data_IF_145833488437
#
_entry.id   IF_145833488437
#
_cell.length_a   1.000
_cell.length_b   1.000
_cell.length_c   1.000
_cell.angle_alpha   90.00
_cell.angle_beta   90.00
_cell.angle_gamma   90.00
#
_symmetry.space_group_name_H-M   'P 1'
#
loop_
_entity.id
_entity.type
_entity.pdbx_description
1 polymer ?
#
# COMPACT_ATOMS: atom_id res chain seq x y z
N UNK A 1 -29.37 24.67 13.31
CA UNK A 1 -28.70 24.82 12.18
C UNK A 1 -26.76 24.26 12.53
N UNK A 2 -26.87 23.13 12.07
CA UNK A 2 -25.57 22.04 12.18
C UNK A 2 -24.55 22.94 11.12
N UNK A 3 -23.82 23.83 11.36
CA UNK A 3 -22.76 24.00 10.58
C UNK A 3 -21.76 22.87 10.06
N UNK A 4 -21.38 23.04 9.23
CA UNK A 4 -20.20 21.85 8.75
C UNK A 4 -19.79 21.49 9.70
N UNK A 5 -19.58 20.15 10.32
CA UNK A 5 -18.62 19.64 11.25
C UNK A 5 -17.33 19.44 11.08
N UNK A 6 -16.50 20.02 11.91
CA UNK A 6 -15.09 19.90 11.47
C UNK A 6 -15.05 18.67 10.88
N UNK A 7 -13.87 18.34 10.38
CA UNK A 7 -13.52 16.98 9.69
C UNK A 7 -12.59 16.37 10.98
N UNK A 8 -13.11 15.25 11.66
CA UNK A 8 -12.46 14.16 12.61
C UNK A 8 -12.06 15.11 13.92
N UNK A 9 -12.53 16.31 14.21
CA UNK A 9 -11.71 16.67 15.44
C UNK A 9 -12.11 16.48 17.01
N UNK A 10 -13.17 15.46 16.76
CA UNK A 10 -13.71 15.21 18.16
C UNK A 10 -13.41 14.19 19.29
N UNK A 11 -12.93 13.13 18.22
CA UNK A 11 -12.24 11.90 18.85
C UNK A 11 -11.00 12.04 19.35
N UNK A 12 -10.83 11.26 20.90
CA UNK A 12 -9.38 11.21 20.89
C UNK A 12 -8.38 10.55 20.18
N UNK A 13 -7.76 10.58 19.74
CA UNK A 13 -6.67 10.12 18.68
C UNK A 13 -6.00 8.63 19.76
N UNK A 14 -6.17 7.32 19.05
CA UNK A 14 -5.31 6.41 19.94
C UNK A 14 -4.07 7.07 20.16
N UNK A 15 -3.17 6.47 21.13
CA UNK A 15 -1.60 7.00 21.87
C UNK A 15 -0.99 5.78 21.71
N UNK A 16 0.40 5.48 21.32
CA UNK A 16 1.38 3.96 21.79
C UNK A 16 2.22 4.84 22.78
N UNK A 17 2.87 4.06 23.16
CA UNK A 17 4.63 4.24 23.69
C UNK A 17 5.36 4.38 22.85
N UNK A 18 6.70 4.79 23.07
CA UNK A 18 7.78 5.04 22.25
C UNK A 18 8.60 3.51 22.18
N UNK A 19 8.73 2.63 22.50
CA UNK A 19 8.75 1.48 22.66
C UNK A 19 7.93 0.70 21.35
N UNK A 20 6.55 0.41 21.45
CA UNK A 20 5.07 0.59 20.64
C UNK A 20 5.75 0.75 19.25
N UNK A 21 5.82 2.07 19.20
CA UNK A 21 6.32 3.12 17.88
C UNK A 21 7.47 2.33 17.16
N UNK A 22 8.67 1.99 18.06
CA UNK A 22 9.43 1.48 17.51
C UNK A 22 9.75 -0.13 16.95
N UNK A 23 8.96 -0.59 17.85
CA UNK A 23 8.77 -2.20 17.55
C UNK A 23 7.84 -2.24 16.10
N UNK A 24 6.95 -1.39 15.84
CA UNK A 24 6.02 -1.09 14.81
C UNK A 24 6.40 -1.24 13.81
N UNK A 25 7.29 0.26 13.62
CA UNK A 25 8.30 0.37 12.56
C UNK A 25 9.19 -0.56 12.36
N UNK A 26 9.71 -1.39 13.23
CA UNK A 26 10.79 -2.33 12.70
C UNK A 26 10.00 -3.54 12.24
N UNK A 27 8.99 -3.76 13.03
CA UNK A 27 8.15 -5.06 12.47
C UNK A 27 7.89 -4.80 10.96
N UNK A 28 7.28 -3.16 10.22
CA UNK A 28 7.30 -2.84 9.17
C UNK A 28 8.29 -3.40 8.08
N UNK A 29 9.02 -2.35 8.79
CA UNK A 29 10.23 -2.80 8.46
C UNK A 29 11.03 -4.30 7.79
N UNK A 30 10.90 -5.04 8.95
CA UNK A 30 11.65 -6.56 8.72
C UNK A 30 10.26 -7.57 7.80
N UNK A 31 9.11 -6.83 7.68
CA UNK A 31 7.91 -7.33 6.93
C UNK A 31 7.98 -6.51 5.45
N UNK A 32 8.57 -5.58 4.95
CA UNK A 32 8.41 -4.74 4.29
C UNK A 32 9.53 -5.83 2.90
N UNK A 33 10.71 -6.49 3.80
CA UNK A 33 11.83 -6.64 3.42
C UNK A 33 11.76 -8.13 3.48
N UNK A 34 11.15 -8.80 4.16
CA UNK A 34 11.12 -10.13 3.96
C UNK A 34 12.39 -10.82 5.12
N UNK A 35 12.46 -10.31 6.16
CA UNK A 35 12.93 -10.62 6.79
C UNK A 35 14.58 -11.52 7.07
N UNK A 36 15.10 -11.39 5.78
CA UNK A 36 16.86 -11.67 5.81
C UNK A 36 16.50 -13.79 5.47
N UNK A 37 15.56 -14.31 5.62
CA UNK A 37 15.33 -16.01 5.13
C UNK A 37 14.69 -16.35 4.34
N UNK A 38 14.73 -16.32 2.82
CA UNK A 38 13.61 -16.36 1.93
C UNK A 38 13.94 -18.14 1.92
N UNK A 39 12.70 -18.57 2.11
CA UNK A 39 12.78 -20.04 2.30
C UNK A 39 11.84 -20.14 1.16
N UNK A 40 12.47 -21.14 0.23
CA UNK A 40 11.47 -21.81 -1.16
C UNK A 40 10.44 -22.23 -0.88
N UNK A 41 9.62 -21.77 -1.83
CA UNK A 41 7.93 -22.73 -2.25
C UNK A 41 8.06 -23.83 -2.64
N UNK A 42 7.35 -24.73 -1.92
CA UNK A 42 7.19 -26.27 -2.68
C UNK A 42 6.89 -25.91 -4.08
N UNK A 43 5.49 -25.31 -3.95
CA UNK A 43 4.87 -24.93 -5.62
C UNK A 43 4.60 -23.52 -5.37
N UNK A 44 4.79 -23.28 -6.82
CA UNK A 44 4.24 -21.22 -6.96
C UNK A 44 3.33 -21.88 -8.47
N UNK A 45 2.34 -21.24 -8.14
CA UNK A 45 2.10 -20.95 -9.53
C UNK A 45 1.23 -19.70 -10.06
N UNK A 46 0.94 -19.10 -11.25
CA UNK A 46 0.25 -18.21 -11.45
C UNK A 46 -1.01 -18.23 -12.29
N UNK A 47 -1.99 -17.32 -12.19
CA UNK A 47 -3.36 -17.70 -12.57
C UNK A 47 -3.44 -16.50 -13.40
N UNK A 48 -3.51 -16.29 -14.72
CA UNK A 48 -4.00 -14.97 -15.58
C UNK A 48 -5.16 -14.82 -16.15
N UNK A 49 -6.18 -14.00 -15.27
CA UNK A 49 -7.49 -14.53 -15.57
C UNK A 49 -8.46 -13.15 -16.08
N UNK A 50 -8.83 -13.23 -17.28
CA UNK A 50 -10.01 -12.09 -18.11
C UNK A 50 -10.74 -13.32 -18.74
N UNK A 51 -11.91 -12.34 -19.38
CA UNK A 51 -12.62 -12.56 -20.00
C UNK A 51 -12.45 -13.15 -21.75
N UNK A 52 -13.50 -13.80 -22.30
CA UNK A 52 -12.85 -14.63 -23.56
C UNK A 52 -14.00 -12.83 -24.34
N UNK A 53 -14.64 -12.23 -23.83
CA UNK A 53 -15.32 -11.02 -24.88
C UNK A 53 -14.36 -10.04 -23.99
N UNK A 54 -13.16 -9.86 -24.40
CA UNK A 54 -12.55 -8.36 -24.02
C UNK A 54 -12.39 -7.54 -25.12
N UNK A 55 -13.06 -6.00 -24.00
CA UNK A 55 -12.46 -4.86 -25.14
C UNK A 55 -11.31 -4.01 -25.17
N UNK A 56 -10.83 -4.06 -24.19
CA UNK A 56 -8.89 -3.41 -23.75
C UNK A 56 -8.16 -4.26 -24.38
N UNK A 57 -8.05 -5.63 -24.90
CA UNK A 57 -7.34 -6.12 -25.49
C UNK A 57 -6.02 -6.45 -24.20
N UNK A 58 -6.48 -7.47 -23.39
CA UNK A 58 -5.21 -7.74 -22.35
C UNK A 58 -4.03 -8.95 -22.75
N UNK A 59 -4.79 -9.77 -23.77
CA UNK A 59 -3.73 -10.61 -24.22
C UNK A 59 -2.40 -10.80 -24.34
N UNK A 60 -1.93 -9.30 -24.41
CA UNK A 60 -0.33 -9.29 -25.00
C UNK A 60 0.33 -8.96 -23.90
N UNK A 61 -0.36 -7.89 -22.88
CA UNK A 61 0.21 -7.77 -21.54
C UNK A 61 0.36 -8.75 -20.89
N UNK A 62 -0.66 -9.77 -20.51
CA UNK A 62 -0.71 -11.25 -19.89
C UNK A 62 0.21 -11.44 -20.43
N UNK A 63 0.58 -11.92 -21.67
CA UNK A 63 1.49 -12.57 -22.57
C UNK A 63 2.81 -12.25 -21.79
N UNK A 64 3.22 -10.54 -21.63
CA UNK A 64 4.27 -10.23 -21.39
C UNK A 64 4.57 -10.26 -19.80
N UNK A 65 3.95 -10.17 -19.02
CA UNK A 65 3.54 -11.01 -17.49
C UNK A 65 4.22 -12.18 -17.35
N UNK A 66 3.17 -12.96 -17.94
CA UNK A 66 3.67 -14.55 -17.95
C UNK A 66 5.26 -14.62 -18.07
N UNK A 67 5.60 -14.22 -18.97
CA UNK A 67 6.91 -14.21 -19.34
C UNK A 67 7.90 -13.92 -18.40
N UNK A 68 7.43 -12.77 -17.73
CA UNK A 68 8.22 -11.76 -17.12
C UNK A 68 8.38 -12.66 -15.63
N UNK A 69 7.08 -13.68 -14.83
CA UNK A 69 7.36 -14.40 -13.76
C UNK A 69 8.00 -15.96 -14.42
N UNK A 70 7.74 -16.23 -15.40
CA UNK A 70 9.13 -17.56 -16.22
C UNK A 70 10.50 -16.78 -15.78
N UNK A 71 10.85 -16.06 -16.65
CA UNK A 71 12.12 -15.90 -17.04
C UNK A 71 12.93 -15.11 -15.82
N UNK A 72 12.40 -14.39 -14.58
CA UNK A 72 12.67 -13.31 -13.69
C UNK A 72 12.60 -14.47 -12.60
N UNK A 73 11.65 -14.76 -12.25
CA UNK A 73 10.83 -15.58 -10.75
C UNK A 73 11.15 -16.94 -11.06
N UNK A 74 11.25 -17.76 -12.00
CA UNK A 74 11.15 -19.13 -12.01
C UNK A 74 10.01 -19.94 -11.84
N UNK A 75 9.08 -19.04 -11.87
CA UNK A 75 7.45 -19.19 -11.64
C UNK A 75 6.76 -20.00 -13.19
N UNK A 76 7.16 -21.78 -13.40
CA UNK A 76 6.59 -21.82 -14.43
C UNK A 76 5.60 -22.67 -14.48
N UNK A 77 4.78 -22.57 -13.57
CA UNK A 77 3.68 -23.12 -13.76
C UNK A 77 2.75 -22.00 -13.78
N UNK A 78 1.95 -21.72 -14.96
CA UNK A 78 1.07 -20.49 -15.51
C UNK A 78 0.17 -20.87 -16.05
N UNK A 79 -1.18 -20.37 -15.22
CA UNK A 79 -2.46 -20.91 -16.15
C UNK A 79 -2.45 -19.96 -16.59
N UNK A 80 -3.49 -19.82 -17.82
CA UNK A 80 -4.55 -18.35 -18.27
C UNK A 80 -5.98 -19.00 -18.21
N UNK A 81 -6.74 -18.45 -17.52
CA UNK A 81 -8.78 -18.87 -17.19
C UNK A 81 -9.03 -17.78 -18.11
N UNK A 82 -9.42 -17.98 -19.31
CA UNK A 82 -10.73 -17.48 -20.14
C UNK A 82 -11.81 -17.62 -19.96
N UNK A 83 -12.35 -16.53 -19.49
CA UNK A 83 -13.93 -16.90 -18.59
C UNK A 83 -14.71 -17.05 -19.98
N UNK A 84 -15.42 -18.01 -20.44
CA UNK A 84 -15.85 -18.09 -21.86
C UNK A 84 -17.76 -17.02 -21.70
N UNK A 85 -17.61 -16.87 -23.05
CA UNK A 85 -19.22 -15.95 -22.54
C UNK A 85 -20.43 -16.53 -22.35
N UNK A 86 -20.60 -17.32 -22.29
CA UNK A 86 -21.98 -18.69 -21.69
C UNK A 86 -21.60 -18.85 -20.85
N UNK A 87 -20.11 -19.07 -19.82
CA UNK A 87 -20.46 -19.91 -18.63
C UNK A 87 -20.48 -18.81 -17.66
N UNK A 88 -21.02 -18.98 -16.47
CA UNK A 88 -21.08 -18.64 -14.98
C UNK A 88 -19.62 -17.75 -14.46
N UNK A 89 -19.20 -16.97 -14.36
CA UNK A 89 -17.94 -16.65 -14.12
C UNK A 89 -17.43 -16.97 -12.77
N UNK A 90 -18.05 -17.01 -11.87
CA UNK A 90 -17.62 -17.69 -10.47
C UNK A 90 -17.23 -19.02 -10.53
N UNK A 91 -18.40 -19.84 -11.09
CA UNK A 91 -18.09 -21.18 -11.38
C UNK A 91 -16.92 -21.13 -11.91
N UNK A 92 -16.43 -20.95 -13.46
CA UNK A 92 -15.18 -20.94 -13.80
C UNK A 92 -14.01 -20.96 -13.02
N UNK A 93 -14.01 -19.73 -12.17
CA UNK A 93 -12.94 -19.00 -11.13
C UNK A 93 -12.55 -20.19 -9.57
N UNK A 94 -13.83 -20.33 -9.74
CA UNK A 94 -13.94 -22.17 -8.57
C UNK A 94 -13.56 -23.24 -9.19
N UNK A 95 -14.02 -23.52 -10.20
CA UNK A 95 -13.50 -25.01 -10.65
C UNK A 95 -12.11 -24.92 -10.64
N UNK A 96 -11.33 -23.44 -11.05
CA UNK A 96 -9.74 -23.67 -11.22
C UNK A 96 -9.07 -23.78 -10.25
N UNK A 97 -9.71 -22.99 -8.90
CA UNK A 97 -9.29 -23.09 -7.78
C UNK A 97 -9.75 -24.39 -7.11
N UNK A 98 -10.16 -25.10 -7.25
CA UNK A 98 -10.53 -26.69 -6.71
C UNK A 98 -9.54 -27.28 -7.48
N UNK A 99 -9.35 -27.86 -8.87
CA UNK A 99 -8.20 -27.84 -9.76
C UNK A 99 -7.09 -27.44 -9.00
N UNK A 100 -6.57 -26.61 -8.67
CA UNK A 100 -5.32 -26.26 -7.78
C UNK A 100 -5.47 -26.92 -6.67
N UNK A 101 -6.28 -26.81 -5.99
CA UNK A 101 -6.14 -27.68 -4.39
C UNK A 101 -5.88 -29.17 -4.63
N UNK A 102 -6.63 -29.48 -5.66
CA UNK A 102 -6.55 -30.88 -5.76
C UNK A 102 -4.86 -31.43 -6.29
N UNK A 103 -4.57 -30.58 -6.30
CA UNK A 103 -2.85 -30.43 -7.66
C UNK A 103 -2.14 -30.32 -6.28
N UNK A 104 -2.19 -30.00 -5.02
CA UNK A 104 -1.97 -29.48 -3.81
C UNK A 104 -1.06 -28.16 -4.14
N UNK A 105 -1.63 -26.86 -5.01
CA UNK A 105 -0.74 -25.97 -5.20
C UNK A 105 -1.36 -24.92 -3.57
N UNK A 106 -2.81 -25.19 -2.51
CA UNK A 106 -3.33 -24.61 -1.75
C UNK A 106 -2.87 -24.95 -0.28
N UNK A 107 -1.28 -25.66 -0.37
CA UNK A 107 -1.24 -26.03 1.06
C UNK A 107 0.07 -25.32 1.52
N UNK A 108 0.80 -25.95 2.50
CA UNK A 108 1.81 -24.92 3.54
C UNK A 108 2.50 -25.07 2.59
N UNK A 109 3.60 -23.69 2.38
CA UNK A 109 4.89 -23.41 1.77
C UNK A 109 4.57 -23.31 0.59
N UNK A 110 3.51 -23.26 -0.49
CA UNK A 110 3.02 -23.09 -1.69
C UNK A 110 2.70 -21.28 -1.77
N UNK A 111 2.71 -20.84 -2.79
CA UNK A 111 2.07 -19.65 -3.20
C UNK A 111 1.19 -19.59 -4.41
N UNK A 112 0.15 -19.24 -4.53
CA UNK A 112 -1.12 -18.52 -5.56
C UNK A 112 -1.02 -17.62 -5.59
N UNK A 113 -0.56 -17.23 -7.23
CA UNK A 113 -0.68 -15.17 -8.29
C UNK A 113 -2.56 -15.92 -8.60
N UNK A 114 -2.91 -14.96 -8.49
CA UNK A 114 -4.56 -14.57 -9.10
C UNK A 114 -4.07 -13.26 -9.67
N UNK A 115 -4.33 -13.15 -11.16
CA UNK A 115 -4.26 -11.89 -11.76
C UNK A 115 -5.36 -11.45 -12.25
N UNK A 116 -6.18 -10.28 -12.40
CA UNK A 116 -6.94 -10.32 -13.02
C UNK A 116 -6.57 -9.06 -13.66
N UNK A 117 -7.16 -8.69 -15.55
CA UNK A 117 -6.85 -7.78 -16.25
C UNK A 117 -8.59 -7.69 -16.53
N UNK A 118 -9.17 -6.17 -16.61
CA UNK A 118 -10.31 -6.11 -17.40
C UNK A 118 -11.06 -4.78 -16.56
N UNK A 119 -12.49 -4.90 -16.97
CA UNK A 119 -13.27 -3.97 -16.07
C UNK A 119 -12.97 -4.35 -14.71
N UNK A 120 -13.20 -2.90 -13.61
CA UNK A 120 -14.36 -3.23 -12.68
C UNK A 120 -15.41 -2.30 -12.36
N UNK A 121 -15.55 -2.71 -11.37
CA UNK A 121 -17.37 -1.80 -11.28
C UNK A 121 -17.25 -1.75 -9.59
N UNK A 122 -17.60 -0.62 -9.00
CA UNK A 122 -18.27 -0.66 -7.65
C UNK A 122 -19.73 -0.11 -6.91
N UNK A 123 -19.75 -1.39 -6.49
CA UNK A 123 -21.77 -1.79 -6.57
C UNK A 123 -21.85 -1.41 -4.92
N UNK A 124 -22.75 -0.74 -4.29
CA UNK A 124 -23.01 -0.78 -2.91
C UNK A 124 -23.71 -2.45 -2.85
N UNK A 125 -23.18 -3.02 -1.29
CA UNK A 125 -24.08 -4.23 -0.89
C UNK A 125 -25.28 -3.75 -0.42
N UNK A 126 -26.15 -4.85 -0.57
CA UNK A 126 -27.48 -4.50 -0.02
C UNK A 126 -27.39 -4.82 1.74
N UNK A 127 -27.41 -3.57 2.47
CA UNK A 127 -27.53 -3.46 3.45
C UNK A 127 -28.40 -4.68 4.85
N UNK A 128 -29.13 -5.24 4.43
CA UNK A 128 -28.81 -6.67 4.48
C UNK A 128 -28.66 -7.79 5.16
N UNK A 129 -27.54 -7.65 4.29
CA UNK A 129 -26.39 -8.15 4.82
C UNK A 129 -25.48 -8.05 5.45
N UNK A 130 -25.36 -8.27 6.44
CA UNK A 130 -24.46 -8.14 7.66
C UNK A 130 -23.07 -8.84 7.94
N UNK A 131 -22.85 -9.57 6.32
CA UNK A 131 -21.28 -10.02 6.42
C UNK A 131 -21.14 -8.96 4.99
N UNK A 132 -21.52 -8.42 4.22
CA UNK A 132 -21.13 -7.88 3.19
C UNK A 132 -20.15 -6.46 3.01
N UNK A 133 -18.94 -5.90 3.29
CA UNK A 133 -18.41 -4.70 3.08
C UNK A 133 -19.56 -3.91 2.55
N UNK A 134 -19.00 -2.21 2.79
CA UNK A 134 -20.53 -1.44 2.32
C UNK A 134 -20.56 -1.30 0.64
N UNK A 135 -19.06 -2.16 -0.14
CA UNK A 135 -18.73 -2.31 -1.27
C UNK A 135 -18.71 -3.33 -1.71
N UNK A 136 -18.65 -3.80 -2.92
CA UNK A 136 -18.37 -5.00 -3.71
C UNK A 136 -17.93 -4.79 -4.90
N UNK A 137 -16.15 -5.14 -5.52
CA UNK A 137 -16.04 -5.57 -6.83
C UNK A 137 -16.56 -6.13 -7.17
N UNK A 138 -17.23 -5.87 -8.79
CA UNK A 138 -17.68 -6.96 -9.55
C UNK A 138 -16.55 -6.24 -10.80
N UNK A 139 -15.88 -7.85 -11.58
CA UNK A 139 -15.87 -7.49 -12.73
C UNK A 139 -15.89 -8.11 -14.16
N UNK A 140 -15.58 -7.43 -15.66
CA UNK A 140 -16.36 -7.41 -16.52
C UNK A 140 -15.44 -7.44 -17.65
N UNK A 141 -15.74 -8.11 -18.64
CA UNK A 141 -14.77 -7.74 -19.66
C UNK A 141 -14.81 -7.07 -20.76
N UNK A 142 -16.13 -6.57 -20.59
CA UNK A 142 -16.12 -5.34 -21.75
C UNK A 142 -17.87 -4.61 -21.28
N UNK A 143 -17.50 -2.92 -21.83
CA UNK A 143 -18.05 -2.42 -20.91
C UNK A 143 -18.80 -0.98 -21.87
N UNK A 144 -19.83 -1.24 -22.19
CA UNK A 144 -20.46 0.43 -23.05
C UNK A 144 -21.53 1.08 -22.46
N UNK A 145 -21.38 2.43 -21.95
CA UNK A 145 -21.48 3.25 -21.18
C UNK A 145 -21.83 3.18 -19.91
N UNK A 146 -20.50 3.06 -19.60
CA UNK A 146 -20.91 2.45 -18.00
C UNK A 146 -21.61 0.81 -17.23
N UNK A 147 -21.67 0.31 -18.61
CA UNK A 147 -22.81 -0.88 -18.39
C UNK A 147 -21.99 -1.80 -18.63
N UNK A 148 -22.02 -3.07 -17.90
CA UNK A 148 -21.19 -4.28 -18.48
C UNK A 148 -22.22 -5.44 -19.42
N UNK A 149 -21.27 -5.26 -20.64
CA UNK A 149 -21.89 -6.40 -21.84
C UNK A 149 -21.58 -7.79 -21.92
N UNK A 150 -20.92 -8.20 -20.27
CA UNK A 150 -20.16 -9.58 -20.11
C UNK A 150 -21.57 -9.83 -18.53
N UNK A 151 -21.31 -11.12 -18.30
CA UNK A 151 -21.55 -11.36 -16.97
C UNK A 151 -20.81 -10.67 -16.19
N UNK A 152 -20.89 -10.21 -14.89
CA UNK A 152 -20.20 -10.15 -13.95
C UNK A 152 -19.41 -10.95 -13.13
N UNK A 153 -18.62 -10.80 -12.44
CA UNK A 153 -17.83 -11.50 -11.47
C UNK A 153 -17.58 -10.70 -9.91
N UNK A 154 -18.09 -11.38 -8.96
CA UNK A 154 -17.79 -11.25 -7.33
C UNK A 154 -16.67 -11.94 -7.77
N UNK A 155 -15.39 -10.76 -7.20
CA UNK A 155 -13.83 -11.05 -7.05
C UNK A 155 -14.05 -11.74 -5.77
N UNK A 156 -14.60 -11.30 -4.53
CA UNK A 156 -14.35 -11.94 -3.43
C UNK A 156 -15.11 -13.10 -3.36
N UNK A 157 -16.18 -13.28 -3.56
CA UNK A 157 -17.24 -14.84 -3.85
C UNK A 157 -16.36 -15.79 -4.44
N UNK A 158 -15.91 -15.61 -5.40
CA UNK A 158 -15.13 -16.37 -6.67
C UNK A 158 -13.84 -16.93 -6.28
N UNK A 159 -13.19 -16.13 -5.39
CA UNK A 159 -12.11 -16.82 -4.91
C UNK A 159 -11.83 -17.43 -3.36
N UNK A 160 -13.09 -16.83 -2.54
CA UNK A 160 -13.54 -17.68 -1.28
C UNK A 160 -12.74 -18.97 -0.72
N UNK A 161 -12.99 -19.59 -1.88
CA UNK A 161 -12.08 -20.93 -2.10
C UNK A 161 -10.82 -21.19 -1.60
N UNK A 162 -9.90 -19.73 -1.54
CA UNK A 162 -9.05 -19.83 -0.85
C UNK A 162 -8.03 -19.31 0.12
N UNK A 163 -9.81 -18.51 0.99
CA UNK A 163 -9.84 -17.72 2.40
C UNK A 163 -9.25 -19.05 3.33
N UNK A 164 -9.41 -20.28 3.16
CA UNK A 164 -9.30 -21.37 4.32
C UNK A 164 -7.78 -22.38 3.92
N UNK A 165 -7.10 -21.78 2.77
CA UNK A 165 -5.59 -22.24 2.38
C UNK A 165 -4.85 -22.18 3.64
N UNK A 166 -3.81 -23.08 3.51
CA UNK A 166 -2.39 -22.46 4.12
C UNK A 166 -1.56 -22.32 3.26
N UNK A 167 -1.55 -21.93 2.00
CA UNK A 167 -0.59 -21.48 0.71
C UNK A 167 -0.73 -19.67 1.19
N UNK A 168 0.42 -18.79 0.79
CA UNK A 168 0.54 -17.91 0.45
C UNK A 168 -0.49 -17.49 -1.00
N UNK A 169 -1.15 -16.21 -0.70
CA UNK A 169 -1.79 -15.60 -2.07
C UNK A 169 -2.35 -14.58 -2.04
N UNK A 170 -1.36 -14.00 -3.27
CA UNK A 170 -1.37 -12.91 -3.78
C UNK A 170 -2.27 -12.21 -4.83
N UNK A 171 -3.02 -11.33 -4.80
CA UNK A 171 -4.38 -10.94 -5.92
C UNK A 171 -3.47 -9.54 -6.31
N UNK A 172 -2.95 -9.40 -7.83
CA UNK A 172 -2.89 -8.49 -9.10
C UNK A 172 -3.91 -8.35 -9.74
N UNK A 173 -4.46 -6.86 -9.84
CA UNK A 173 -5.72 -6.62 -10.36
C UNK A 173 -5.43 -5.37 -10.65
N UNK A 174 -5.53 -5.45 -12.10
CA UNK A 174 -4.95 -4.41 -12.98
C UNK A 174 -6.96 -3.76 -13.63
N UNK A 175 -7.71 -3.16 -12.66
CA UNK A 175 -9.30 -2.81 -13.06
C UNK A 175 -9.24 -1.56 -12.16
N UNK A 176 -10.38 -0.78 -12.90
CA UNK A 176 -10.84 0.30 -11.70
C UNK A 176 -11.71 -0.33 -10.51
N UNK A 177 -11.56 0.46 -9.54
CA UNK A 177 -12.55 0.12 -7.92
C UNK A 177 -11.77 -1.03 -7.48
N UNK A 178 -10.04 -1.52 -8.01
CA UNK A 178 -9.67 -2.34 -7.60
C UNK A 178 -9.63 -2.83 -6.08
N UNK A 179 -8.97 -2.00 -5.44
CA UNK A 179 -9.12 -1.91 -3.75
C UNK A 179 -10.74 -2.38 -3.11
N UNK A 180 -11.43 -2.37 -3.75
CA UNK A 180 -12.53 -2.70 -3.31
C UNK A 180 -12.65 -4.41 -3.00
N UNK A 181 -11.88 -5.03 -3.93
CA UNK A 181 -11.35 -6.63 -3.05
C UNK A 181 -10.48 -6.83 -1.92
N UNK A 182 -10.38 -5.19 -1.13
CA UNK A 182 -9.38 -5.72 -0.08
C UNK A 182 -10.64 -6.65 1.56
N UNK A 183 -11.20 -7.42 1.22
CA UNK A 183 -11.78 -8.16 2.23
C UNK A 183 -11.23 -9.80 2.11
N UNK A 184 -10.82 -10.07 0.90
CA UNK A 184 -9.78 -11.47 0.78
C UNK A 184 -9.02 -11.54 1.69
N UNK A 185 -8.94 -12.88 1.82
CA UNK A 185 -7.86 -13.30 3.35
C UNK A 185 -6.08 -13.64 1.99
N UNK A 186 -5.76 -12.48 1.51
CA UNK A 186 -4.43 -12.72 0.41
C UNK A 186 -4.15 -10.80 0.45
N UNK A 187 -2.37 -11.02 0.69
CA UNK A 187 -1.95 -10.12 -0.03
C UNK A 187 -2.63 -9.46 -1.44
N UNK A 188 -2.60 -8.01 -1.64
CA UNK A 188 -3.47 -7.69 -2.74
C UNK A 188 -2.21 -6.41 -3.01
N UNK A 189 -2.27 -6.41 -4.73
CA UNK A 189 -1.89 -4.84 -5.59
C UNK A 189 -2.32 -4.88 -6.26
N UNK A 190 -2.88 -3.77 -6.39
CA UNK A 190 -4.05 -3.19 -7.42
C UNK A 190 -3.66 -1.87 -7.80
N UNK A 191 -4.13 -1.47 -8.99
CA UNK A 191 -4.24 -0.23 -10.10
C UNK A 191 -4.57 0.69 -9.56
N UNK A 192 -5.47 0.60 -8.76
CA UNK A 192 -6.33 1.94 -8.37
C UNK A 192 -7.05 1.58 -6.90
N UNK A 193 -6.66 2.37 -5.86
CA UNK A 193 -7.59 2.91 -5.04
C UNK A 193 -8.74 3.16 -4.77
N UNK A 194 -9.56 3.01 -3.84
CA UNK A 194 -10.79 2.71 -3.55
C UNK A 194 -11.93 3.88 -4.20
N UNK A 195 -12.64 3.98 -5.10
CA UNK A 195 -13.41 4.54 -5.72
C UNK A 195 -12.89 5.49 -6.25
N UNK A 196 -11.75 4.99 -7.27
CA UNK A 196 -10.93 5.59 -8.43
C UNK A 196 -10.93 4.42 -9.47
N UNK A 197 -11.48 5.16 -10.72
CA UNK A 197 -11.30 4.39 -12.23
C UNK A 197 -9.61 4.49 -12.25
N UNK A 198 -9.71 3.66 -13.85
CA UNK A 198 -8.11 3.63 -14.16
C UNK A 198 -8.42 3.86 -15.65
N UNK A 199 -6.84 3.91 -16.36
CA UNK A 199 -6.65 4.21 -17.76
C UNK A 199 -7.17 2.93 -18.55
N UNK A 200 -7.61 2.41 -19.98
CA UNK A 200 -7.63 1.64 -20.23
C UNK A 200 -6.79 1.12 -21.37
N UNK A 201 -6.09 2.61 -21.23
CA UNK A 201 -4.46 2.38 -22.75
C UNK A 201 -3.61 1.14 -22.23
N UNK A 202 -3.41 0.39 -22.89
CA UNK A 202 -2.44 -0.63 -22.58
C UNK A 202 -1.03 0.09 -22.26
N UNK A 203 -0.50 1.15 -23.01
CA UNK A 203 0.68 1.99 -22.77
C UNK A 203 1.03 2.46 -21.39
N UNK A 204 0.08 2.55 -21.10
CA UNK A 204 0.48 3.47 -19.82
C UNK A 204 -0.73 2.73 -18.76
N UNK A 205 -1.49 1.51 -18.49
CA UNK A 205 -1.83 0.76 -17.50
C UNK A 205 -0.43 0.30 -16.51
N UNK A 206 -1.60 -0.35 -15.35
CA UNK A 206 -0.90 -0.90 -14.01
C UNK A 206 -0.08 -1.86 -14.36
N UNK A 207 -0.36 -2.55 -15.46
CA UNK A 207 0.56 -4.37 -15.82
C UNK A 207 1.86 -4.08 -16.44
N UNK A 208 1.76 -3.03 -17.87
CA UNK A 208 3.13 -2.75 -18.32
C UNK A 208 3.93 -1.94 -16.92
N UNK A 209 3.50 -0.59 -15.94
CA UNK A 209 4.50 -0.45 -14.71
C UNK A 209 4.96 -2.18 -13.93
N UNK A 210 3.68 -2.60 -14.00
CA UNK A 210 4.40 -3.54 -12.66
C UNK A 210 5.35 -4.57 -13.81
N UNK A 211 5.05 -5.04 -14.73
CA UNK A 211 5.81 -5.83 -15.83
C UNK A 211 7.75 -5.67 -15.85
N UNK A 212 7.49 -3.75 -15.77
CA UNK A 212 8.40 -3.10 -15.98
C UNK A 212 9.33 -3.22 -14.81
N UNK A 213 8.93 -2.71 -13.50
CA UNK A 213 9.65 -2.67 -12.07
C UNK A 213 10.10 -4.07 -11.77
N UNK A 214 9.00 -5.06 -11.94
CA UNK A 214 9.48 -6.77 -11.63
C UNK A 214 10.49 -7.21 -12.17
N UNK A 215 10.80 -6.58 -13.30
CA UNK A 215 12.03 -6.78 -14.50
C UNK A 215 13.64 -6.23 -14.14
N UNK A 216 13.11 -5.06 -13.19
CA UNK A 216 13.93 -3.84 -12.82
C UNK A 216 14.56 -4.59 -11.39
N UNK A 217 13.55 -5.73 -10.39
CA UNK A 217 13.74 -5.87 -9.19
C UNK A 217 14.29 -7.04 -9.62
N UNK A 218 14.43 -7.71 -10.64
CA UNK A 218 14.60 -9.03 -10.64
C UNK A 218 16.15 -9.70 -9.89
N UNK A 219 16.99 -8.47 -9.49
CA UNK A 219 18.33 -9.04 -9.36
C UNK A 219 18.86 -9.78 -8.12
N UNK A 220 17.60 -9.67 -7.22
CA UNK A 220 17.74 -10.30 -5.68
C UNK A 220 16.04 -10.32 -5.42
N UNK A 221 16.16 -11.06 -4.00
CA UNK A 221 14.37 -11.58 -4.21
C UNK A 221 13.47 -10.28 -3.21
N UNK A 222 12.33 -10.36 -3.77
CA UNK A 222 11.70 -9.15 -3.74
C UNK A 222 10.53 -9.53 -3.13
N UNK A 223 10.21 -8.63 -2.16
CA UNK A 223 8.41 -8.97 -1.22
C UNK A 223 7.55 -8.07 -1.95
N UNK A 224 6.27 -8.14 -2.53
CA UNK A 224 5.04 -7.53 -2.98
C UNK A 224 5.00 -6.02 -2.70
N UNK A 225 5.42 -5.75 -1.17
CA UNK A 225 5.67 -4.23 -0.38
C UNK A 225 6.54 -3.68 -1.13
N UNK A 226 7.90 -4.50 -1.88
CA UNK A 226 8.72 -3.69 -2.36
C UNK A 226 8.47 -3.40 -3.76
N UNK A 227 7.96 -4.30 -4.71
CA UNK A 227 7.15 -3.99 -5.89
C UNK A 227 5.94 -2.84 -5.50
N UNK A 228 5.14 -3.02 -5.10
CA UNK A 228 4.35 -1.99 -4.60
C UNK A 228 5.10 -0.71 -4.57
N UNK A 229 6.11 -0.48 -3.82
CA UNK A 229 7.02 0.97 -3.20
C UNK A 229 7.49 1.44 -4.69
N UNK A 230 8.29 0.53 -5.21
CA UNK A 230 8.47 0.95 -6.97
C UNK A 230 7.56 1.58 -7.98
N UNK A 231 6.77 0.82 -7.94
CA UNK A 231 5.40 1.37 -8.64
C UNK A 231 5.05 2.54 -8.54
N UNK A 232 5.05 2.69 -6.76
CA UNK A 232 4.67 4.11 -6.43
C UNK A 232 5.26 5.22 -6.49
N UNK A 233 7.11 4.72 -6.94
CA UNK A 233 7.88 5.54 -6.54
C UNK A 233 7.99 6.39 -8.28
N UNK A 234 7.91 5.23 -8.82
CA UNK A 234 7.77 5.31 -10.57
C UNK A 234 6.58 5.89 -10.98
N UNK A 235 5.57 6.13 -10.80
CA UNK A 235 4.31 6.24 -10.81
C UNK A 235 4.30 7.48 -11.89
N UNK A 236 4.87 8.00 -11.80
CA UNK A 236 4.91 9.15 -12.95
C UNK A 236 5.56 8.99 -13.98
N UNK A 237 6.76 8.67 -13.94
CA UNK A 237 7.33 8.06 -15.24
C UNK A 237 6.66 6.66 -15.72
N UNK A 238 5.83 6.09 -15.83
CA UNK A 238 4.87 4.71 -15.84
C UNK A 238 3.61 5.47 -16.40
N UNK A 239 3.24 6.91 -16.30
CA UNK A 239 1.78 7.80 -16.69
C UNK A 239 0.80 6.77 -15.98
N UNK A 240 1.16 6.58 -14.79
CA UNK A 240 -0.11 6.19 -13.83
C UNK A 240 -0.97 7.20 -13.84
N UNK A 241 -2.14 6.84 -14.32
CA UNK A 241 -3.44 7.95 -13.63
C UNK A 241 -4.15 8.11 -12.70
N UNK A 242 -4.16 6.64 -12.00
CA UNK A 242 -4.82 6.51 -10.49
C UNK A 242 -3.67 6.01 -9.76
N UNK A 243 -3.19 6.12 -8.74
CA UNK A 243 -2.97 5.59 -7.47
C UNK A 243 -3.23 4.20 -7.17
N UNK A 244 -1.79 3.55 -7.20
CA UNK A 244 -1.87 2.32 -7.17
C UNK A 244 -1.81 1.71 -5.69
N UNK A 245 -2.43 0.63 -5.82
CA UNK A 245 -3.19 0.41 -4.11
C UNK A 245 -2.36 -0.89 -3.32
N UNK A 246 -1.90 -1.36 -2.62
CA UNK A 246 -1.30 -2.06 -1.89
C UNK A 246 -2.07 -2.45 -0.28
N UNK A 247 -2.27 -4.01 -0.11
CA UNK A 247 -2.96 -4.34 1.07
C UNK A 247 -2.05 -5.45 1.71
N UNK A 248 -1.45 -5.58 2.53
CA UNK A 248 -0.73 -6.66 2.77
C UNK A 248 -1.58 -7.50 3.70
N UNK A 249 -2.01 -8.78 4.00
CA UNK A 249 -2.03 -9.98 4.88
C UNK A 249 -2.43 -9.81 6.09
N UNK A 250 -3.10 -9.33 7.23
CA UNK A 250 -2.98 -9.24 8.50
C UNK A 250 -2.20 -10.71 8.76
N UNK A 251 -1.90 -10.21 9.97
CA UNK A 251 -0.47 -11.18 10.67
C UNK A 251 0.51 -11.67 9.95
N UNK A 252 0.33 -11.65 8.79
CA UNK A 252 1.89 -12.23 8.03
C UNK A 252 2.56 -11.38 7.38
N UNK A 253 3.80 -11.66 7.33
CA UNK A 253 4.58 -10.56 6.24
C UNK A 253 4.40 -10.48 4.68
N UNK A 254 4.56 -9.62 3.96
CA UNK A 254 4.60 -9.52 2.71
C UNK A 254 5.32 -11.15 2.11
N UNK A 255 4.30 -11.32 1.11
CA UNK A 255 5.05 -12.25 0.15
C UNK A 255 6.20 -12.34 -0.52
N UNK A 256 7.24 -12.90 -0.58
CA UNK A 256 8.72 -12.99 -0.62
C UNK A 256 8.63 -13.40 -2.52
N UNK A 257 8.55 -12.94 -3.30
CA UNK A 257 8.16 -13.67 -5.04
C UNK A 257 9.71 -14.40 -4.71
N UNK A 258 9.54 -15.83 -5.63
CA UNK A 258 10.36 -16.79 -6.14
C UNK A 258 11.42 -16.13 -6.56
N UNK A 259 13.05 -16.58 -6.56
CA UNK A 259 14.28 -16.32 -7.16
C UNK A 259 14.66 -17.27 -7.95
N UNK A 260 15.07 -17.37 -8.98
CA UNK A 260 15.69 -18.16 -10.20
C UNK A 260 16.85 -18.64 -10.06
N UNK A 261 16.97 -19.21 -8.31
CA UNK A 261 18.65 -19.87 -8.40
C UNK A 261 19.57 -18.39 -7.76
N UNK A 262 18.75 -17.58 -7.61
CA UNK A 262 19.53 -16.00 -7.08
C UNK A 262 19.51 -16.18 -5.17
N UNK A 263 20.98 -16.20 -5.08
CA UNK A 263 20.87 -16.32 -3.37
C UNK A 263 21.92 -15.02 -3.08
N UNK A 264 21.21 -14.14 -1.85
CA UNK A 264 21.24 -12.97 -1.60
C UNK A 264 19.95 -12.65 -0.74
N UNK A 265 20.62 -11.53 0.19
CA UNK A 265 19.86 -10.64 1.23
C UNK A 265 19.26 -9.81 0.27
N UNK A 266 17.59 -9.71 0.71
CA UNK A 266 16.78 -8.27 0.25
C UNK A 266 17.43 -7.01 0.46
N UNK A 267 17.66 -6.66 -0.70
CA UNK A 267 18.43 -5.48 -0.38
C UNK A 267 16.72 -4.25 -0.69
N UNK A 268 16.42 -3.37 0.44
CA UNK A 268 15.55 -2.74 -0.15
C UNK A 268 15.52 -1.52 -1.35
N UNK A 269 14.33 -1.10 -2.20
CA UNK A 269 14.87 -0.30 -2.51
C UNK A 269 15.44 0.94 -1.95
N UNK A 270 16.23 1.49 -2.96
CA UNK A 270 17.17 2.77 -2.85
C UNK A 270 16.80 4.08 -3.09
N UNK A 271 16.15 4.69 -1.55
CA UNK A 271 15.50 5.79 -1.93
C UNK A 271 16.51 6.94 -1.43
N UNK A 272 16.22 7.88 -2.75
CA UNK A 272 17.08 8.84 -3.20
C UNK A 272 16.22 10.08 -2.33
N UNK A 273 17.31 11.20 -2.09
CA UNK A 273 16.57 12.39 -1.02
C UNK A 273 15.19 13.03 -2.32
N UNK A 274 14.53 13.10 -3.04
CA UNK A 274 13.69 13.29 -3.83
C UNK A 274 13.15 12.27 -4.69
N UNK A 275 12.92 10.62 -3.51
CA UNK A 275 12.51 9.84 -3.87
C UNK A 275 10.51 10.26 -3.06
N UNK A 276 9.88 9.17 -4.32
CA UNK A 276 8.60 9.33 -3.37
C UNK A 276 8.44 8.65 -1.88
N UNK A 277 7.51 9.42 -0.59
CA UNK A 277 7.59 8.85 0.43
C UNK A 277 6.40 9.37 0.71
N UNK A 278 5.42 8.55 2.34
CA UNK A 278 4.32 8.70 2.94
C UNK A 278 4.29 9.78 4.00
N UNK A 279 4.57 10.77 4.21
CA UNK A 279 3.93 11.19 5.20
C UNK A 279 2.78 10.82 6.10
N UNK A 280 3.53 10.65 7.83
CA UNK A 280 2.41 10.01 8.44
C UNK A 280 2.77 10.81 9.80
N UNK A 281 1.24 11.37 10.94
CA UNK A 281 2.25 11.26 12.18
C UNK A 281 1.18 10.25 12.86
N UNK A 282 2.57 9.97 13.82
CA UNK A 282 2.00 8.95 15.00
C UNK A 282 1.76 9.72 16.28
N UNK A 283 0.77 9.49 17.21
CA UNK A 283 0.54 9.80 18.33
C UNK A 283 1.26 8.79 19.71
N UNK A 284 2.15 9.83 20.39
CA UNK A 284 2.95 9.05 21.55
C UNK A 284 3.28 8.98 22.96
N UNK A 285 2.49 8.47 23.31
CA UNK A 285 1.63 8.50 24.89
C UNK A 285 3.10 9.68 25.41
N UNK A 286 4.09 9.72 25.44
CA UNK A 286 4.87 10.56 26.45
C UNK A 286 5.52 11.54 26.16
N UNK A 287 5.82 12.57 27.00
CA UNK A 287 6.17 13.52 26.59
C UNK A 287 7.83 13.24 25.93
N UNK A 288 8.51 13.99 24.52
CA UNK A 288 9.35 13.66 23.97
C UNK A 288 10.03 14.89 23.66
N UNK A 289 11.04 15.43 25.10
CA UNK A 289 11.65 16.62 24.92
C UNK A 289 12.28 16.72 24.14
N UNK A 290 13.82 17.44 23.90
CA UNK A 290 14.52 17.75 23.18
C UNK A 290 15.54 16.42 23.25
N UNK A 291 16.04 15.61 24.50
CA UNK A 291 16.88 14.53 24.69
C UNK A 291 16.03 13.40 23.88
N UNK A 292 14.99 12.94 24.53
CA UNK A 292 14.09 11.92 23.80
C UNK A 292 13.85 11.71 21.99
N UNK A 293 13.73 12.76 21.72
CA UNK A 293 13.48 13.03 20.19
C UNK A 293 14.63 12.83 19.76
N UNK A 294 15.68 12.96 20.00
CA UNK A 294 17.09 12.86 19.72
C UNK A 294 17.79 11.50 19.36
N UNK A 295 17.19 10.60 20.86
CA UNK A 295 17.65 9.49 20.86
C UNK A 295 16.55 8.86 19.89
N UNK A 296 15.29 8.93 19.64
CA UNK A 296 14.40 8.63 18.55
C UNK A 296 15.13 8.30 16.92
N UNK A 297 15.21 10.41 17.15
CA UNK A 297 16.07 10.09 15.52
C UNK A 297 17.38 9.04 15.30
N UNK A 298 18.58 9.48 16.65
CA UNK A 298 19.47 8.62 16.26
C UNK A 298 18.49 7.19 16.38
N UNK A 299 17.64 6.32 17.06
CA UNK A 299 17.26 5.38 16.75
C UNK A 299 17.16 4.70 15.44
N UNK A 300 16.04 6.04 14.53
CA UNK A 300 15.77 5.96 13.08
C UNK A 300 17.33 5.78 12.29
N UNK A 301 18.11 6.80 12.38
CA UNK A 301 19.08 6.99 11.28
C UNK A 301 20.17 5.50 11.29
N UNK A 302 20.65 4.55 12.85
CA UNK A 302 21.34 4.46 13.29
C UNK A 302 21.34 2.64 13.42
N UNK A 303 19.95 2.62 13.96
CA UNK A 303 19.76 1.40 14.63
C UNK A 303 18.96 0.38 13.64
N UNK A 304 17.91 0.89 12.84
CA UNK A 304 16.55 0.58 12.12
C UNK A 304 17.98 -0.06 10.94
N UNK A 305 18.77 0.90 10.33
CA UNK A 305 19.41 0.75 8.86
C UNK A 305 20.90 -0.49 9.00
N UNK A 306 20.95 -0.80 10.20
CA UNK A 306 22.12 -2.17 10.22
C UNK A 306 21.47 -3.68 9.86
N UNK A 307 20.01 -3.62 9.29
CA UNK A 307 19.54 -4.86 9.11
C UNK A 307 18.93 -5.01 7.94
N UNK A 308 18.67 -3.94 7.66
CA UNK A 308 18.37 -3.16 5.63
C UNK A 308 18.94 -2.01 5.56
N UNK A 309 20.30 -2.41 4.43
CA UNK A 309 20.61 -1.05 3.40
C UNK A 309 19.49 -0.95 2.85
N UNK A 310 19.60 0.88 2.72
CA UNK A 310 18.73 1.29 1.80
C UNK A 310 17.32 1.85 2.02
N UNK A 311 16.58 1.39 3.27
CA UNK A 311 15.59 2.25 3.63
C UNK A 311 15.88 3.90 4.63
N UNK A 312 15.35 5.07 3.55
CA UNK A 312 15.65 6.09 4.76
C UNK A 312 14.01 6.00 5.18
N UNK A 313 14.06 6.46 6.83
CA UNK A 313 12.86 6.75 7.50
C UNK A 313 13.29 8.07 8.07
N UNK A 314 12.67 9.43 7.91
CA UNK A 314 12.96 10.58 8.54
C UNK A 314 11.77 11.25 9.27
N UNK A 315 12.67 11.34 10.92
CA UNK A 315 11.89 12.20 11.88
C UNK A 315 11.34 13.62 11.03
N UNK A 316 10.68 14.06 10.57
CA UNK A 316 10.81 15.32 9.54
C UNK A 316 9.75 16.28 10.67
N UNK A 317 9.02 16.45 12.70
CA UNK A 317 8.64 16.79 13.44
C UNK A 317 8.52 16.52 14.18
N UNK A 318 8.06 17.05 15.64
CA UNK A 318 8.35 16.41 16.57
C UNK A 318 7.37 17.58 17.42
N UNK A 319 5.92 17.26 17.62
CA UNK A 319 4.88 18.83 18.48
C UNK A 319 4.60 18.12 19.63
N UNK A 320 4.69 19.29 21.14
CA UNK A 320 3.97 19.36 21.77
C UNK A 320 2.15 19.24 21.95
N UNK A 321 1.69 18.37 22.38
CA UNK A 321 0.18 18.09 22.71
C UNK A 321 -0.27 17.83 24.46
N UNK A 322 -1.40 16.70 24.26
CA UNK A 322 -1.79 16.22 25.27
C UNK A 322 -0.64 15.00 25.74
N UNK A 323 -0.29 14.83 24.54
CA UNK A 323 0.58 13.59 23.90
C UNK A 323 1.83 14.17 23.23
N UNK A 324 2.67 13.23 22.96
CA UNK A 324 3.57 13.96 21.34
C UNK A 324 3.09 13.53 20.19
N UNK A 325 3.09 14.86 19.46
CA UNK A 325 2.82 14.04 18.05
C UNK A 325 4.45 14.05 17.00
N UNK A 326 4.83 12.76 16.65
CA UNK A 326 5.58 12.83 15.68
C UNK A 326 4.90 13.34 13.99
N UNK A 327 5.92 13.66 13.06
CA UNK A 327 5.70 13.27 12.01
C UNK A 327 6.64 12.44 10.87
N UNK A 328 6.32 11.51 10.86
CA UNK A 328 7.52 10.24 10.18
C UNK A 328 7.67 10.70 8.46
N UNK A 329 8.44 10.82 7.97
CA UNK A 329 8.53 10.21 6.32
C UNK A 329 8.89 8.79 5.72
N UNK A 330 8.47 8.08 5.51
CA UNK A 330 8.16 7.06 5.25
C UNK A 330 8.45 6.39 3.40
N UNK A 331 9.54 5.39 3.46
CA UNK A 331 9.11 4.12 1.71
C UNK A 331 8.09 3.85 2.21
N UNK A 332 7.04 3.49 0.77
CA UNK A 332 5.84 3.47 0.67
C UNK A 332 5.78 1.98 1.04
N UNK A 333 6.96 1.19 1.09
CA UNK A 333 6.66 -0.24 1.13
C UNK A 333 7.05 -0.28 2.72
N UNK A 334 7.11 0.24 3.81
CA UNK A 334 6.79 0.48 4.96
C UNK A 334 6.07 0.79 6.04
N UNK A 335 5.15 2.13 4.92
CA UNK A 335 3.95 2.75 5.17
C UNK A 335 3.12 1.40 4.65
N UNK A 336 3.04 0.60 4.26
CA UNK A 336 1.88 -0.34 3.68
C UNK A 336 1.42 -1.00 4.76
N UNK A 337 2.96 -2.01 5.66
CA UNK A 337 3.22 -3.10 6.35
C UNK A 337 2.75 -2.76 7.97
N UNK A 338 2.59 -1.52 8.19
CA UNK A 338 1.94 -0.79 9.25
C UNK A 338 1.05 -1.21 9.76
N UNK A 339 0.68 -1.70 11.21
CA UNK A 339 -0.68 -2.43 11.63
C UNK A 339 -1.39 -1.33 11.40
N UNK A 340 -2.82 -1.32 10.68
CA UNK A 340 -3.77 -0.40 9.90
C UNK A 340 -4.83 -0.43 10.96
N UNK A 341 -5.33 -1.12 12.06
CA UNK A 341 -5.75 -1.43 13.29
C UNK A 341 -5.46 -0.54 14.28
N UNK A 342 -3.79 0.34 14.16
CA UNK A 342 -3.90 1.19 14.82
C UNK A 342 -4.20 2.47 14.70
N UNK A 343 -4.92 2.89 15.46
CA UNK A 343 -5.05 4.66 15.04
C UNK A 343 -4.38 5.18 15.94
N UNK A 344 -3.17 5.65 16.11
CA UNK A 344 -2.44 5.97 16.72
C UNK A 344 -1.71 6.81 15.33
N UNK A 345 -1.31 6.37 13.98
CA UNK A 345 -1.21 6.16 12.52
C UNK A 345 -2.16 6.69 11.84
N UNK A 346 -1.60 8.34 11.69
CA UNK A 346 -2.72 9.29 10.46
C UNK A 346 -2.07 9.40 9.29
N UNK A 347 -2.52 8.93 8.20
CA UNK A 347 -2.01 9.26 6.74
C UNK A 347 -1.97 11.02 6.79
N UNK A 348 -0.55 11.85 6.30
CA UNK A 348 -1.43 13.28 5.89
C UNK A 348 -1.14 12.95 4.09
N UNK A 349 -0.38 12.56 3.77
CA UNK A 349 0.22 12.56 1.66
C UNK A 349 1.07 12.30 1.43
N UNK A 350 1.05 11.90 0.36
CA UNK A 350 2.68 11.22 -0.78
C UNK A 350 3.35 12.61 -0.83
N UNK A 351 4.29 12.62 -0.71
CA UNK A 351 5.81 14.11 -0.47
C UNK A 351 6.70 13.33 -1.47
N UNK A 352 7.54 13.86 -2.40
CA UNK A 352 8.58 14.07 -3.40
C UNK A 352 10.06 14.86 -2.99
N UNK A 353 9.70 14.94 -1.77
CA UNK A 353 10.75 16.07 -1.39
C UNK A 353 10.87 15.92 0.98
N UNK A 354 11.94 16.39 0.85
CA UNK A 354 12.10 16.87 2.84
C UNK A 354 11.41 17.99 2.96
N UNK A 355 11.25 18.02 3.81
CA UNK A 355 10.92 19.76 4.16
C UNK A 355 11.55 20.11 4.10
N UNK A 356 11.19 21.59 2.93
CA UNK A 356 12.29 22.39 2.39
C UNK A 356 12.14 23.66 3.35
N UNK A 357 11.24 23.94 4.79
CA UNK A 357 11.61 25.00 5.54
C UNK A 357 12.47 24.51 6.76
N UNK A 358 13.09 23.53 6.84
CA UNK A 358 14.00 22.28 7.83
C UNK A 358 15.09 23.03 6.95
N UNK A 359 15.38 23.51 5.54
CA UNK A 359 16.40 23.67 5.27
C UNK A 359 16.57 24.81 4.75
N UNK A 360 15.44 25.81 4.90
CA UNK A 360 15.05 27.06 4.91
C UNK A 360 15.71 27.72 5.96
N UNK A 361 15.23 27.40 7.41
CA UNK A 361 15.70 27.53 8.26
C UNK A 361 17.15 27.76 9.02
N UNK A 362 17.66 26.78 8.19
CA UNK A 362 19.67 26.80 8.31
C UNK A 362 20.06 28.19 7.76
N UNK A 363 19.24 29.05 6.74
CA UNK A 363 19.79 29.73 5.94
C UNK A 363 19.44 31.01 5.74
N UNK A 364 18.26 31.22 6.18
CA UNK A 364 17.61 32.96 6.17
C UNK A 364 16.90 32.63 7.01
N UNK A 365 16.69 34.28 7.16
CA UNK A 365 15.54 34.41 8.75
C UNK A 365 14.69 33.72 9.21
N UNK A 366 14.65 33.35 10.21
CA UNK A 366 13.32 32.69 10.98
C UNK A 366 11.71 33.17 10.36
N UNK A 367 11.20 32.14 9.74
CA UNK A 367 9.46 32.23 9.27
C UNK A 367 9.23 33.74 10.60
N UNK A 368 8.96 34.82 10.42
CA UNK A 368 8.50 35.29 11.49
C UNK A 368 7.42 34.90 12.32
N UNK A 369 7.54 34.19 13.49
CA UNK A 369 6.55 33.69 14.61
C UNK A 369 6.43 35.77 14.63
N UNK A 370 5.27 35.81 14.25
CA UNK A 370 4.74 37.73 15.09
C UNK A 370 4.91 37.42 16.62
N UNK A 371 6.23 38.57 16.73
CA UNK A 371 6.30 38.72 18.04
C UNK A 371 5.06 39.15 18.68
N UNK A 372 4.64 38.30 19.55
CA UNK A 372 3.12 38.68 20.83
C UNK A 372 3.02 40.17 20.45
N UNK A 373 2.31 40.95 19.90
CA UNK A 373 2.24 42.50 19.99
C UNK A 373 2.39 42.62 21.31
N UNK A 374 3.52 43.39 21.57
CA UNK A 374 4.06 44.26 22.94
C UNK A 374 1.96 44.87 23.78
N UNK A 375 1.97 44.22 24.48
CA UNK A 375 1.04 44.29 25.37
C UNK A 375 -0.07 45.52 24.72
N UNK A 376 -0.82 45.08 24.15
CA UNK A 376 -1.33 46.53 23.38
C UNK A 376 -2.30 46.95 24.08
N UNK A 377 -2.43 48.58 24.32
CA UNK A 377 -3.37 49.24 25.71
C UNK A 377 -4.69 48.26 25.95
N UNK A 378 -4.97 47.45 25.11
CA UNK A 378 -5.91 46.52 25.63
C UNK A 378 -5.80 45.05 26.59
N UNK A 379 -4.79 45.28 27.01
CA UNK A 379 -4.25 44.01 28.06
C UNK A 379 -3.84 45.00 29.36
N UNK A 380 -3.83 46.15 29.56
CA UNK A 380 -3.99 47.17 30.84
C UNK A 380 -5.67 47.03 31.52
N UNK A 381 -5.32 46.42 32.68
CA UNK A 381 -6.38 45.98 33.80
C UNK A 381 -6.75 47.83 33.74
N UNK A 382 -8.55 47.93 33.78
CA UNK A 382 -8.50 49.27 34.37
C UNK A 382 -8.30 49.47 35.68
N UNK A 383 -7.78 51.16 35.79
CA UNK A 383 -6.97 51.74 36.84
C UNK A 383 -5.78 51.96 36.81
N UNK A 384 -4.88 51.05 35.76
CA UNK A 384 -3.44 51.55 35.44
C UNK A 384 -3.41 52.90 34.61
N UNK A 385 -3.21 54.32 35.87
CA UNK A 385 -2.83 55.67 35.19
C UNK A 385 -1.45 55.90 34.68
N UNK A 386 -1.27 56.19 33.66
CA UNK A 386 -0.06 56.55 33.53
C UNK A 386 0.57 57.92 34.21
N UNK A 387 1.61 58.03 35.45
CA UNK A 387 2.30 58.87 36.41
C UNK A 387 3.54 58.47 35.57
N UNK A 388 4.05 59.35 34.93
CA UNK A 388 5.25 60.05 34.63
C UNK A 388 5.79 60.79 33.53
N UNK A 389 6.16 62.08 33.92
CA UNK A 389 6.31 63.15 32.87
C UNK A 389 7.89 63.06 32.11
#
# INVERSE_FOLDING_TARGET
MSGPLPPRAFSAPTKIPKQELQDELQAAVSSAVGGGSVKPYKKVVAMLIHFEQDDIGVIPLETELARTFNQYYGIDQIKRLEIPRKGEPVWVVQQALLELHHLGYTEKNCLVILVFSGHGQSVEADRSDIRASSWTLLLSGAMANGLSLTKTLNWNIATSALDSSECDVVHILDCCYAAEACNSNAEILCASARGEETTKSLTTCFTLALITELRRLSSGPVTMGMVFSEIMLNRRSHGLLSTPFYHKKAQKDSVILPTKGRHGKNKAPQTGPNSARILVTAHVDESLARGNAEELKAWLTTMLPASVLGIDITLEGVWKSNSSIVMLSLPACVWSQLNHLNGAFTYIGEVTSRNHLLGWSAQGPALALRASPAMGLENKKPGQSSTEK
#
